data_IF_964788473982
#
_entry.id   IF_964788473982
#
_cell.length_a   1.000
_cell.length_b   1.000
_cell.length_c   1.000
_cell.angle_alpha   90.00
_cell.angle_beta   90.00
_cell.angle_gamma   90.00
#
_symmetry.space_group_name_H-M   'P 1'
#
loop_
_entity.id
_entity.type
_entity.pdbx_description
1 polymer ?
#
# COMPACT_ATOMS: atom_id res chain seq x y z
N UNK A 1 -30.11 82.84 -8.43
CA UNK A 1 -28.43 83.34 -8.45
C UNK A 1 -28.21 82.09 -7.64
N UNK A 2 -27.85 80.84 -8.78
CA UNK A 2 -26.41 81.43 -9.08
C UNK A 2 -25.13 81.12 -8.24
N UNK A 3 -24.62 79.78 -8.34
CA UNK A 3 -23.42 79.33 -8.29
C UNK A 3 -22.38 79.48 -7.03
N UNK A 4 -23.04 78.92 -5.77
CA UNK A 4 -22.14 78.92 -4.60
C UNK A 4 -22.07 77.45 -4.04
N UNK A 5 -23.26 77.18 -4.30
CA UNK A 5 -23.74 75.97 -3.30
C UNK A 5 -22.88 74.22 -4.10
N UNK A 6 -21.48 74.55 -4.95
CA UNK A 6 -21.19 73.16 -5.37
C UNK A 6 -19.69 73.09 -4.84
N UNK A 7 -19.37 73.68 -4.01
CA UNK A 7 -17.64 73.45 -3.49
C UNK A 7 -17.54 73.05 -1.55
N UNK A 8 -18.84 72.86 -0.88
CA UNK A 8 -18.52 72.59 0.43
C UNK A 8 -18.78 70.60 0.61
N UNK A 9 -19.27 70.07 -0.65
CA UNK A 9 -19.68 68.53 -0.23
C UNK A 9 -18.70 67.57 -0.38
N UNK A 10 -17.42 68.32 -1.37
CA UNK A 10 -16.30 67.39 -1.69
C UNK A 10 -15.47 67.02 -0.18
N UNK A 11 -15.56 67.00 0.60
CA UNK A 11 -14.40 67.13 1.90
C UNK A 11 -15.03 66.27 3.11
N UNK A 12 -16.26 65.17 2.83
CA UNK A 12 -17.11 64.19 4.17
C UNK A 12 -16.65 62.96 3.64
N UNK A 13 -15.75 62.64 2.74
CA UNK A 13 -16.00 61.04 2.64
C UNK A 13 -14.07 60.54 3.02
N UNK A 14 -13.80 61.02 3.82
CA UNK A 14 -12.84 60.37 4.20
C UNK A 14 -13.25 59.30 5.27
N UNK A 15 -13.64 57.87 4.30
CA UNK A 15 -13.63 56.85 4.96
C UNK A 15 -12.83 56.66 5.88
N UNK A 16 -13.13 56.01 7.04
CA UNK A 16 -12.18 55.50 7.98
C UNK A 16 -11.74 54.16 7.65
N UNK A 17 -10.51 54.76 6.97
CA UNK A 17 -9.62 53.20 7.10
C UNK A 17 -8.92 52.34 8.59
N UNK A 18 -9.93 51.90 9.02
CA UNK A 18 -9.20 51.20 9.94
C UNK A 18 -8.71 49.98 9.34
N UNK A 19 -7.22 50.37 9.47
CA UNK A 19 -5.79 49.45 9.23
C UNK A 19 -6.61 48.27 10.44
N UNK A 20 -6.73 47.13 9.71
CA UNK A 20 -6.80 46.18 10.80
C UNK A 20 -5.53 45.64 11.30
N UNK A 21 -5.30 45.43 13.00
CA UNK A 21 -4.13 45.55 13.27
C UNK A 21 -4.01 44.25 12.92
N UNK A 22 -2.26 44.20 12.98
CA UNK A 22 -2.23 42.60 12.36
C UNK A 22 -1.63 42.04 13.74
N UNK A 23 -2.70 41.49 13.93
CA UNK A 23 -3.25 40.11 14.71
C UNK A 23 -1.72 39.45 14.38
N UNK A 24 -0.61 39.25 15.70
CA UNK A 24 0.64 38.78 15.11
C UNK A 24 -0.11 36.71 15.32
N UNK A 25 0.43 35.84 14.27
CA UNK A 25 -0.19 34.68 14.22
C UNK A 25 0.28 34.20 15.49
N UNK A 26 -0.76 33.70 16.74
CA UNK A 26 -0.24 32.81 18.11
C UNK A 26 0.54 31.83 17.35
N UNK A 27 1.54 31.78 17.21
CA UNK A 27 3.05 30.79 16.93
C UNK A 27 2.81 29.86 17.86
N UNK A 28 1.74 29.36 18.28
CA UNK A 28 1.97 28.10 19.05
C UNK A 28 2.52 26.97 18.10
N UNK A 29 3.56 26.89 18.58
CA UNK A 29 5.30 26.52 18.08
C UNK A 29 4.58 24.84 18.27
N UNK A 30 3.90 23.83 17.23
CA UNK A 30 3.54 22.82 17.47
C UNK A 30 4.54 21.82 17.54
N UNK A 31 5.58 21.53 19.02
CA UNK A 31 6.85 20.92 19.08
C UNK A 31 6.51 19.55 18.75
N UNK A 32 6.73 19.12 17.43
CA UNK A 32 6.63 17.66 17.08
C UNK A 32 7.82 17.04 17.97
N UNK A 33 7.37 15.67 17.89
CA UNK A 33 8.53 14.89 18.81
C UNK A 33 9.37 15.09 18.13
N UNK A 34 10.85 14.47 18.49
CA UNK A 34 12.01 14.84 17.64
C UNK A 34 11.85 13.31 17.27
N UNK A 35 11.48 12.35 17.47
CA UNK A 35 11.26 10.82 17.68
C UNK A 35 10.27 10.03 17.29
N UNK A 36 9.41 9.90 16.53
CA UNK A 36 8.30 9.00 16.60
C UNK A 36 8.39 7.28 17.34
N UNK A 37 7.79 6.83 18.31
CA UNK A 37 7.98 5.98 18.82
C UNK A 37 7.59 4.77 17.13
N UNK A 38 8.24 3.96 16.96
CA UNK A 38 7.61 3.06 16.01
C UNK A 38 8.24 1.44 16.49
N UNK A 39 7.16 0.57 15.92
CA UNK A 39 7.78 -0.70 16.26
C UNK A 39 8.80 -1.45 15.37
N UNK A 40 9.61 -1.73 15.41
CA UNK A 40 10.90 -2.15 14.95
C UNK A 40 11.30 -3.11 13.94
N UNK A 41 9.71 -3.88 13.95
CA UNK A 41 9.11 -4.64 12.70
C UNK A 41 8.20 -4.83 13.05
N UNK A 42 7.08 -5.03 11.84
CA UNK A 42 6.10 -5.29 11.15
C UNK A 42 6.18 -6.89 10.47
N UNK A 43 4.68 -7.38 11.01
CA UNK A 43 5.11 -8.75 10.00
C UNK A 43 3.75 -8.92 9.70
N UNK A 44 3.29 -8.74 8.36
CA UNK A 44 2.15 -9.03 7.71
C UNK A 44 2.05 -10.26 7.19
N UNK A 45 1.14 -11.04 7.58
CA UNK A 45 1.04 -12.30 7.39
C UNK A 45 -0.46 -12.79 7.33
N UNK A 46 -0.88 -12.79 5.76
CA UNK A 46 -2.25 -13.41 5.04
C UNK A 46 -2.07 -15.19 4.86
N UNK A 47 -2.78 -15.83 5.38
CA UNK A 47 -3.29 -16.96 4.66
C UNK A 47 -4.17 -17.56 3.93
N UNK A 48 -3.90 -18.08 2.75
CA UNK A 48 -4.53 -18.15 1.75
C UNK A 48 -5.73 -19.14 1.59
N UNK A 49 -6.66 -18.22 1.06
CA UNK A 49 -8.20 -19.29 0.98
C UNK A 49 -8.34 -19.53 2.94
N UNK A 50 -7.93 -18.44 3.68
CA UNK A 50 -8.59 -18.43 4.81
C UNK A 50 -9.43 -18.50 4.90
N UNK A 51 -10.83 -18.85 5.70
CA UNK A 51 -12.21 -18.07 6.00
C UNK A 51 -11.93 -18.14 7.36
N UNK A 52 -12.72 -16.72 7.57
CA UNK A 52 -12.73 -16.70 9.37
C UNK A 52 -12.94 -17.16 10.07
N UNK A 53 -13.91 -18.42 9.56
CA UNK A 53 -15.10 -19.66 10.78
C UNK A 53 -13.65 -20.87 11.01
N UNK A 54 -12.54 -20.68 10.27
CA UNK A 54 -11.66 -21.71 10.58
C UNK A 54 -11.00 -21.48 11.91
N UNK A 55 -10.69 -20.26 12.50
CA UNK A 55 -10.61 -20.21 13.48
C UNK A 55 -11.27 -20.07 14.80
N UNK A 56 -12.29 -20.52 14.52
CA UNK A 56 -13.45 -20.81 15.78
C UNK A 56 -13.60 -22.73 15.64
N UNK A 57 -13.85 -23.05 14.36
CA UNK A 57 -14.04 -24.79 14.18
C UNK A 57 -12.96 -25.17 14.87
N UNK A 58 -11.98 -25.04 14.51
CA UNK A 58 -10.61 -25.81 14.76
C UNK A 58 -10.08 -25.29 15.92
N UNK A 59 -10.49 -24.25 16.87
CA UNK A 59 -10.27 -23.71 18.19
C UNK A 59 -9.81 -24.79 19.22
N UNK A 60 -10.14 -25.57 19.23
CA UNK A 60 -9.71 -26.52 20.50
C UNK A 60 -8.54 -27.27 19.82
N UNK A 61 -8.18 -27.23 18.64
CA UNK A 61 -7.00 -27.96 17.99
C UNK A 61 -5.65 -27.59 17.60
N UNK A 62 -5.52 -26.10 18.18
CA UNK A 62 -4.82 -24.78 18.29
C UNK A 62 -3.76 -25.14 19.40
N UNK A 63 -2.82 -24.69 19.08
CA UNK A 63 -1.42 -24.40 19.98
C UNK A 63 -1.57 -23.51 20.74
N UNK A 64 -1.36 -22.96 22.30
CA UNK A 64 -1.43 -21.55 22.90
C UNK A 64 -0.97 -20.66 22.13
N UNK A 65 0.41 -20.65 21.26
CA UNK A 65 1.24 -20.09 20.62
C UNK A 65 1.27 -19.46 19.09
N UNK A 66 0.22 -19.98 18.40
CA UNK A 66 -0.37 -19.37 17.14
C UNK A 66 -1.59 -18.86 17.14
N UNK A 67 -2.68 -19.39 16.28
CA UNK A 67 -4.03 -17.99 16.36
C UNK A 67 -5.08 -18.08 17.42
N UNK A 68 -4.49 -18.79 18.62
CA UNK A 68 -5.14 -18.69 20.05
C UNK A 68 -4.68 -17.55 20.72
N UNK A 69 -3.33 -17.33 20.17
CA UNK A 69 -2.05 -16.02 21.13
C UNK A 69 -3.23 -14.66 20.23
N UNK A 70 -2.79 -14.56 19.06
CA UNK A 70 -3.55 -13.45 18.01
C UNK A 70 -5.47 -13.70 18.84
N UNK A 71 -5.79 -14.73 19.08
CA UNK A 71 -7.45 -13.55 19.49
C UNK A 71 -7.31 -13.85 20.38
N UNK A 72 -6.33 -14.15 21.55
CA UNK A 72 -6.62 -13.79 22.92
C UNK A 72 -6.57 -12.65 23.51
N UNK A 73 -4.91 -12.41 23.00
CA UNK A 73 -3.81 -11.25 23.07
C UNK A 73 -3.79 -10.25 22.61
N UNK A 74 -4.64 -10.19 21.24
CA UNK A 74 -4.62 -9.24 19.54
C UNK A 74 -5.69 -8.43 19.66
N UNK A 75 -6.37 -7.99 18.46
CA UNK A 75 -7.38 -7.53 18.24
C UNK A 75 -7.85 -8.22 16.53
N UNK A 76 -9.30 -8.44 17.24
CA UNK A 76 -9.53 -9.34 16.25
C UNK A 76 -10.84 -8.62 15.22
N UNK A 77 -10.82 -7.94 14.05
CA UNK A 77 -12.10 -7.68 13.49
C UNK A 77 -12.88 -8.60 12.47
N UNK A 78 -13.63 -9.29 13.00
CA UNK A 78 -14.15 -10.41 12.77
C UNK A 78 -15.64 -9.77 11.70
N UNK A 79 -16.10 -8.95 11.32
CA UNK A 79 -16.77 -8.08 10.45
C UNK A 79 -16.08 -7.78 9.33
N UNK A 80 -15.17 -8.25 8.73
CA UNK A 80 -14.02 -7.83 7.46
C UNK A 80 -14.52 -8.86 6.61
N UNK A 81 -14.86 -7.70 5.19
CA UNK A 81 -15.14 -8.50 3.77
C UNK A 81 -14.07 -7.85 2.57
N UNK A 82 -14.12 -8.44 2.03
CA UNK A 82 -13.61 -8.20 0.61
C UNK A 82 -14.56 -7.34 -0.74
N UNK A 83 -14.66 -5.36 -0.63
CA UNK A 83 -15.24 -5.29 -0.99
C UNK A 83 -15.11 -5.27 -2.33
N UNK A 84 -15.03 -5.64 -3.56
CA UNK A 84 -14.83 -5.73 -4.46
C UNK A 84 -14.94 -7.84 -4.86
N UNK A 85 -14.64 -8.01 -6.44
CA UNK A 85 -14.94 -8.81 -7.78
C UNK A 85 -14.18 -8.71 -8.52
N UNK A 86 -13.68 -10.10 -8.96
CA UNK A 86 -13.41 -11.81 -8.13
C UNK A 86 -12.66 -11.29 -6.95
N UNK A 87 -13.11 -12.40 -5.93
CA UNK A 87 -12.33 -13.05 -4.77
C UNK A 87 -11.09 -13.85 -5.09
N UNK A 88 -10.26 -13.63 -6.22
CA UNK A 88 -8.90 -13.90 -6.49
C UNK A 88 -8.24 -13.92 -5.74
N UNK A 89 -6.55 -14.61 -5.31
CA UNK A 89 -5.26 -14.10 -4.89
C UNK A 89 -4.69 -12.90 -5.00
N UNK A 90 -4.55 -13.06 -6.22
CA UNK A 90 -3.55 -11.75 -6.72
C UNK A 90 -4.41 -10.22 -6.39
N UNK A 91 -5.99 -10.35 -7.00
CA UNK A 91 -7.04 -8.96 -5.74
C UNK A 91 -6.96 -8.87 -4.95
N UNK A 92 -7.08 -9.97 -3.97
CA UNK A 92 -6.59 -10.22 -2.57
C UNK A 92 -5.53 -9.52 -2.13
N UNK A 93 -4.02 -10.02 -2.29
CA UNK A 93 -3.06 -9.76 -2.00
C UNK A 93 -2.33 -7.88 -2.46
N UNK A 94 -2.82 -7.40 -3.66
CA UNK A 94 -2.71 -6.40 -3.77
C UNK A 94 -3.54 -5.49 -3.05
N UNK A 95 -4.90 -5.81 -2.92
CA UNK A 95 -5.80 -4.68 -2.14
C UNK A 95 -5.67 -4.71 -0.34
N UNK A 96 -5.12 -5.46 0.17
CA UNK A 96 -4.22 -5.47 1.59
C UNK A 96 -3.64 -5.21 1.79
N UNK A 97 -2.43 -4.88 0.62
CA UNK A 97 -1.34 -4.12 1.00
C UNK A 97 -1.25 -2.42 0.02
N UNK A 98 -2.09 -2.61 -0.33
CA UNK A 98 -2.25 -1.28 -0.99
C UNK A 98 -3.28 0.05 -0.34
N UNK A 99 -4.12 -0.88 -0.11
CA UNK A 99 -5.49 -0.28 1.05
C UNK A 99 -6.52 -0.11 -0.19
N UNK A 100 -6.22 -0.10 -1.45
CA UNK A 100 -6.87 0.47 -2.50
C UNK A 100 -7.72 -0.60 -3.29
N UNK A 101 -8.54 -0.65 -3.84
CA UNK A 101 -9.33 -1.95 -4.95
C UNK A 101 -8.94 -2.15 -6.40
N UNK A 102 -9.10 -3.34 -7.44
CA UNK A 102 -8.97 -3.73 -7.69
C UNK A 102 -8.74 -2.63 -9.65
N UNK A 103 -10.24 -1.81 -9.51
CA UNK A 103 -10.60 -0.95 -10.19
C UNK A 103 -9.00 -0.12 -10.32
N UNK A 104 -8.46 0.26 -9.04
CA UNK A 104 -7.11 1.64 -8.75
C UNK A 104 -6.03 0.83 -8.99
N UNK A 105 -5.79 -0.63 -7.93
CA UNK A 105 -4.45 -0.92 -8.17
C UNK A 105 -3.97 -1.36 -9.35
N UNK A 106 -5.35 -1.75 -10.30
CA UNK A 106 -4.72 -2.53 -11.68
C UNK A 106 -4.71 -3.84 -11.41
N UNK A 107 -4.59 -4.73 -10.63
CA UNK A 107 -4.90 -6.20 -10.25
C UNK A 107 -6.22 -6.73 -10.42
N UNK A 108 -6.34 -6.75 -11.43
CA UNK A 108 -8.39 -7.40 -11.47
C UNK A 108 -8.50 -8.91 -11.60
N UNK A 109 -7.31 -9.66 -11.62
CA UNK A 109 -8.08 -11.34 -11.61
C UNK A 109 -5.95 -11.74 -11.28
N UNK A 110 -6.30 -12.93 -11.06
CA UNK A 110 -4.80 -14.20 -11.59
C UNK A 110 -4.29 -13.99 -12.71
N UNK A 111 -5.63 -13.76 -14.08
CA UNK A 111 -5.02 -13.29 -15.40
C UNK A 111 -6.13 -13.03 -16.45
N UNK A 112 -6.29 -12.10 -16.99
CA UNK A 112 -7.06 -11.16 -17.91
C UNK A 112 -6.53 -10.91 -19.25
N UNK A 113 -7.78 -11.23 -20.04
CA UNK A 113 -7.23 -10.33 -21.34
C UNK A 113 -6.57 -9.16 -21.56
N UNK A 114 -5.49 -9.21 -21.91
CA UNK A 114 -5.33 -7.74 -22.45
C UNK A 114 -5.84 -7.66 -24.08
N UNK A 115 -6.45 -6.68 -24.54
CA UNK A 115 -6.68 -6.77 -26.29
C UNK A 115 -5.37 -6.05 -26.91
N UNK A 116 -4.56 -4.69 -26.21
CA UNK A 116 -3.25 -4.49 -26.74
C UNK A 116 -2.30 -5.17 -27.03
N UNK A 117 -2.25 -6.66 -26.52
CA UNK A 117 -1.30 -7.36 -26.51
C UNK A 117 -2.28 -8.78 -26.93
N UNK A 118 -3.40 -8.63 -27.21
CA UNK A 118 -3.74 -9.82 -28.14
C UNK A 118 -4.24 -11.25 -27.27
N UNK A 119 -3.81 -11.50 -25.79
CA UNK A 119 -3.78 -12.42 -25.23
C UNK A 119 -4.25 -12.15 -24.00
N UNK A 120 -4.22 -13.56 -23.18
CA UNK A 120 -4.19 -13.32 -21.65
C UNK A 120 -2.85 -13.29 -21.19
N UNK A 121 -2.57 -12.37 -19.90
CA UNK A 121 -1.78 -12.06 -18.98
C UNK A 121 -1.92 -12.41 -17.94
N UNK A 122 -0.95 -12.96 -17.44
CA UNK A 122 -0.22 -12.76 -15.80
C UNK A 122 -0.16 -12.33 -14.37
N UNK A 123 -0.88 -11.99 -13.64
CA UNK A 123 -1.29 -11.23 -13.08
C UNK A 123 -0.09 -10.39 -12.19
N UNK A 124 1.44 -10.93 -12.76
CA UNK A 124 2.89 -10.65 -11.93
C UNK A 124 3.64 -10.55 -13.32
N UNK A 125 3.28 -10.98 -14.21
CA UNK A 125 4.30 -11.32 -15.75
C UNK A 125 5.02 -10.73 -15.98
N UNK A 126 6.32 -10.61 -16.08
CA UNK A 126 7.20 -9.70 -17.10
C UNK A 126 8.22 -10.34 -17.78
N UNK A 127 8.18 -10.61 -18.90
CA UNK A 127 9.36 -11.27 -19.75
C UNK A 127 10.43 -9.92 -20.40
N UNK A 128 10.95 -9.20 -19.26
CA UNK A 128 11.70 -8.36 -19.43
C UNK A 128 12.72 -8.70 -17.92
N UNK A 129 12.39 -9.08 -17.34
CA UNK A 129 12.82 -9.59 -15.88
C UNK A 129 13.52 -11.39 -16.24
N UNK A 130 14.88 -11.31 -15.68
CA UNK A 130 15.22 -12.72 -15.76
C UNK A 130 15.05 -13.52 -14.27
N UNK A 131 15.26 -14.58 -14.01
CA UNK A 131 15.21 -15.71 -12.82
C UNK A 131 16.23 -15.10 -12.27
N UNK A 132 16.56 -15.33 -10.89
CA UNK A 132 17.99 -15.43 -9.77
C UNK A 132 17.57 -16.24 -8.67
N UNK A 133 18.79 -17.41 -8.65
CA UNK A 133 18.47 -18.83 -8.20
C UNK A 133 18.29 -19.71 -8.83
N UNK A 134 17.80 -19.73 -10.21
CA UNK A 134 17.45 -20.16 -10.98
C UNK A 134 17.86 -20.66 -11.97
N UNK A 135 17.56 -21.47 -13.04
CA UNK A 135 17.77 -21.48 -14.01
C UNK A 135 16.24 -21.51 -15.36
N UNK A 136 14.88 -21.66 -14.47
CA UNK A 136 14.01 -21.76 -14.91
C UNK A 136 13.33 -20.62 -15.57
N UNK A 137 11.82 -20.20 -15.87
CA UNK A 137 10.91 -19.21 -16.22
C UNK A 137 10.38 -18.62 -15.25
N UNK A 138 10.57 -19.50 -14.05
CA UNK A 138 9.62 -18.92 -12.91
C UNK A 138 9.50 -17.79 -12.50
N UNK A 139 11.16 -16.81 -12.72
CA UNK A 139 11.20 -15.55 -12.31
C UNK A 139 11.14 -14.89 -13.21
N UNK A 140 10.55 -15.00 -14.35
CA UNK A 140 9.63 -13.56 -15.17
C UNK A 140 8.80 -13.30 -14.78
N UNK A 141 9.30 -12.56 -13.38
CA UNK A 141 7.79 -11.62 -12.74
C UNK A 141 8.51 -10.59 -12.21
N UNK A 142 6.97 -9.68 -12.28
CA UNK A 142 7.61 -8.11 -11.54
C UNK A 142 6.12 -7.33 -10.97
N UNK A 143 6.67 -6.30 -10.10
CA UNK A 143 5.23 -6.00 -9.57
C UNK A 143 4.44 -4.92 -10.76
N UNK A 144 5.06 -4.99 -12.39
CA UNK A 144 4.87 -3.73 -13.00
C UNK A 144 3.12 -3.05 -13.17
N UNK A 145 2.85 -4.63 -13.40
CA UNK A 145 1.02 -3.97 -13.89
C UNK A 145 0.08 -3.64 -12.29
N UNK A 146 1.39 -3.74 -11.03
CA UNK A 146 0.49 -2.78 -10.04
C UNK A 146 0.85 -1.43 -10.06
N UNK A 147 -0.67 -1.19 -9.96
CA UNK A 147 -0.55 0.91 -10.50
C UNK A 147 -0.44 1.51 -9.12
N UNK A 148 -0.26 1.07 -8.29
CA UNK A 148 -0.55 2.23 -6.93
C UNK A 148 0.50 1.83 -6.16
N UNK A 149 1.30 2.50 -4.90
CA UNK A 149 2.13 1.85 -3.99
C UNK A 149 1.61 1.45 -2.87
N UNK A 150 2.13 0.56 -2.74
CA UNK A 150 2.11 -0.44 -1.43
C UNK A 150 2.19 0.22 0.43
N UNK A 151 2.01 0.06 0.96
CA UNK A 151 2.31 0.53 1.99
C UNK A 151 3.35 0.19 2.75
N UNK A 152 4.04 -0.96 1.65
CA UNK A 152 5.56 -1.61 2.15
C UNK A 152 6.64 -0.41 1.03
N UNK A 153 6.05 0.06 0.51
CA UNK A 153 6.51 1.10 -0.42
C UNK A 153 6.48 2.30 0.08
N UNK A 154 5.35 2.86 0.76
CA UNK A 154 5.33 3.75 1.77
C UNK A 154 6.22 3.78 2.62
N UNK A 155 6.41 2.63 3.25
CA UNK A 155 7.64 2.62 4.23
C UNK A 155 8.99 2.65 4.36
N UNK A 156 9.57 2.13 2.66
CA UNK A 156 10.58 2.65 2.08
C UNK A 156 10.50 3.80 2.04
N UNK A 157 9.54 4.59 1.25
CA UNK A 157 9.87 6.21 0.76
C UNK A 157 10.06 6.90 2.13
N UNK A 158 8.67 6.70 2.75
CA UNK A 158 8.80 7.61 4.44
C UNK A 158 10.30 7.30 5.49
N UNK A 159 11.07 5.91 5.07
CA UNK A 159 12.06 5.70 5.59
C UNK A 159 13.47 6.35 5.10
N UNK A 160 13.28 6.69 4.20
CA UNK A 160 14.60 7.72 2.52
C UNK A 160 15.36 6.08 2.01
N UNK A 161 14.59 4.87 2.36
CA UNK A 161 14.84 3.61 1.44
C UNK A 161 15.42 2.72 2.79
N UNK A 162 15.83 3.20 3.94
CA UNK A 162 16.75 2.48 4.80
C UNK A 162 15.53 1.47 5.28
N UNK A 163 14.73 1.12 5.94
CA UNK A 163 13.87 0.23 6.13
C UNK A 163 13.76 -0.35 5.14
N UNK A 164 13.65 -1.78 5.72
CA UNK A 164 14.37 -3.20 5.26
C UNK A 164 12.42 -3.95 4.78
N UNK A 165 12.66 -3.87 4.17
CA UNK A 165 11.05 -5.01 3.57
C UNK A 165 11.67 -6.31 2.48
N UNK A 166 11.34 -7.30 3.26
CA UNK A 166 11.20 -8.61 2.49
C UNK A 166 9.74 -8.93 2.38
N UNK A 167 9.57 -9.57 1.49
CA UNK A 167 8.17 -10.63 0.96
C UNK A 167 8.54 -11.81 0.76
N UNK A 168 7.62 -13.09 1.05
CA UNK A 168 7.63 -14.49 0.86
C UNK A 168 7.00 -14.97 0.80
N UNK A 169 6.28 -15.65 0.04
CA UNK A 169 5.69 -16.81 -0.43
C UNK A 169 5.19 -17.67 -1.31
N UNK A 170 4.90 -18.74 -1.11
CA UNK A 170 5.00 -20.56 -2.19
C UNK A 170 4.90 -19.75 -3.67
N UNK A 171 4.11 -18.37 -3.54
CA UNK A 171 3.48 -18.19 -4.86
C UNK A 171 3.99 -16.54 -5.28
N UNK A 172 4.54 -16.76 -6.52
CA UNK A 172 4.99 -14.72 -7.09
C UNK A 172 3.99 -14.12 -6.68
N UNK A 173 3.12 -13.53 -6.86
CA UNK A 173 1.76 -13.11 -6.63
C UNK A 173 1.63 -12.83 -5.47
N UNK A 174 1.87 -13.85 -4.22
CA UNK A 174 1.37 -13.85 -3.21
C UNK A 174 2.74 -13.02 -2.07
N UNK A 175 4.02 -13.00 -3.12
CA UNK A 175 5.39 -12.38 -3.02
C UNK A 175 5.22 -10.91 -2.84
N UNK A 176 4.86 -10.95 -4.24
CA UNK A 176 5.32 -9.83 -5.49
C UNK A 176 4.74 -8.66 -5.18
N UNK A 177 3.21 -8.80 -4.93
CA UNK A 177 1.95 -7.77 -4.65
C UNK A 177 2.26 -7.44 -3.36
N UNK A 178 2.46 -8.03 -2.23
CA UNK A 178 2.69 -7.34 -0.45
C UNK A 178 3.64 -6.82 -0.85
N UNK A 179 5.01 -7.29 -1.52
CA UNK A 179 6.35 -6.50 -1.40
C UNK A 179 6.31 -5.25 -2.16
N UNK A 180 5.55 -4.72 -3.02
CA UNK A 180 5.65 -3.81 -3.78
C UNK A 180 6.55 -3.59 -4.49
N UNK A 181 6.85 -2.46 -5.38
CA UNK A 181 7.49 -1.83 -6.07
C UNK A 181 8.81 -2.03 -5.48
N UNK A 182 9.06 -1.29 -4.69
CA UNK A 182 10.59 -1.13 -3.81
C UNK A 182 11.01 -2.33 -2.52
N UNK A 183 10.29 -3.20 -2.33
CA UNK A 183 11.14 -4.49 -1.90
C UNK A 183 12.81 -4.69 -1.50
N UNK A 184 13.25 -4.79 -0.97
CA UNK A 184 14.61 -4.88 -0.81
C UNK A 184 14.56 -6.62 -1.28
N UNK A 185 13.73 -7.52 -1.05
CA UNK A 185 13.51 -8.55 -1.71
C UNK A 185 12.00 -9.20 -1.56
N UNK A 186 11.59 -10.25 -2.57
CA UNK A 186 10.43 -10.75 -2.73
C UNK A 186 10.91 -12.08 -3.41
N UNK A 187 10.80 -13.15 -2.33
CA UNK A 187 10.87 -14.52 -2.67
C UNK A 187 9.79 -15.45 -2.76
N UNK A 188 10.18 -16.16 -3.98
CA UNK A 188 8.77 -17.23 -3.94
C UNK A 188 9.54 -18.71 -4.38
N UNK A 189 8.76 -20.01 -4.53
CA UNK A 189 9.16 -21.04 -4.90
C UNK A 189 9.32 -21.46 -6.13
N UNK A 190 10.28 -22.17 -6.53
CA UNK A 190 10.51 -22.43 -7.97
C UNK A 190 10.14 -24.02 -8.02
N UNK A 191 9.03 -24.18 -8.48
CA UNK A 191 8.57 -25.67 -8.82
C UNK A 191 9.84 -26.57 -9.08
N UNK A 192 10.63 -26.02 -10.17
CA UNK A 192 11.45 -27.11 -11.09
C UNK A 192 12.53 -27.52 -10.37
N UNK A 193 13.16 -26.41 -9.54
CA UNK A 193 14.66 -26.49 -8.82
C UNK A 193 14.76 -26.85 -7.57
N UNK A 194 12.73 -26.42 -6.66
CA UNK A 194 12.80 -26.40 -5.39
C UNK A 194 14.11 -25.74 -4.41
N UNK A 195 14.23 -24.19 -5.28
CA UNK A 195 14.83 -22.90 -4.33
C UNK A 195 13.25 -21.93 -4.27
N UNK A 196 13.56 -21.43 -3.19
CA UNK A 196 13.35 -20.13 -3.14
C UNK A 196 14.04 -19.04 -4.29
N UNK A 197 13.78 -18.64 -5.08
CA UNK A 197 13.96 -17.46 -6.42
C UNK A 197 13.57 -16.35 -5.90
N UNK A 198 14.11 -15.60 -6.34
CA UNK A 198 13.53 -14.45 -7.10
C UNK A 198 13.92 -13.77 -8.63
N UNK A 199 13.65 -12.43 -9.14
CA UNK A 199 13.97 -11.96 -10.43
C UNK A 199 14.87 -10.66 -10.47
N UNK A 200 15.38 -9.89 -11.14
CA UNK A 200 15.72 -8.73 -12.09
C UNK A 200 15.19 -7.47 -11.42
N UNK A 201 14.11 -7.94 -11.00
CA UNK A 201 13.40 -6.29 -10.86
C UNK A 201 14.02 -6.36 -9.19
N UNK A 202 14.10 -7.00 -8.56
CA UNK A 202 14.44 -7.16 -6.92
C UNK A 202 16.32 -7.39 -7.00
N UNK A 203 17.09 -7.72 -7.45
CA UNK A 203 18.00 -8.80 -6.92
C UNK A 203 19.19 -8.81 -8.80
N UNK A 204 20.72 -8.25 -8.34
CA UNK A 204 21.01 -8.48 -9.91
C UNK A 204 21.88 -9.55 -9.82
#
# INVERSE_FOLDING_TARGET
MRRILFLVVLISTFTQLHAQKWVKPNTTTTQYPKTVDRPKLVVGFVVDQMRWDYLYRFYDRYSKGGFKRLINEGFSAENTFIPYVPTQTACGHASIYTGSVPALNGIIANSWYDPMVGRDIYCVEDKNQKTVGSTSNAGLMSPKNLQVNTITDELRIATNFQAKVVSISLKDRGSILPGGHSANAAYWHDGLSGNWITSTHYMD
#
